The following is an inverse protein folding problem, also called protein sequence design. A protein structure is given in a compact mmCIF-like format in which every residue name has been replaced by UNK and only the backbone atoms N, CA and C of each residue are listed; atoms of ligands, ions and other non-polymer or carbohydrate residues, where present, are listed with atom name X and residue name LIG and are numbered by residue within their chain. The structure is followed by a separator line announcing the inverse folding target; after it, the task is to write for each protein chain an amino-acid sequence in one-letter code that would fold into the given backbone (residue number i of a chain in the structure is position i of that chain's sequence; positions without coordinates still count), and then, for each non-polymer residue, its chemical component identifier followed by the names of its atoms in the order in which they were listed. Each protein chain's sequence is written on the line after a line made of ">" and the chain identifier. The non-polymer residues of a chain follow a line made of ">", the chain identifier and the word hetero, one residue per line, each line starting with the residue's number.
data_IF_176114398379
#
_entry.id   IF_176114398379
#
_cell.length_a   1.000
_cell.length_b   1.000
_cell.length_c   1.000
_cell.angle_alpha   90.00
_cell.angle_beta   90.00
_cell.angle_gamma   90.00
#
_symmetry.space_group_name_H-M   'P 1'
#
loop_
_entity.id
_entity.type
_entity.pdbx_description
1 polymer ?
#
# COMPACT_ATOMS: atom_id res chain seq x y z
N UNK A 1 -12.78 57.50 16.68
CA UNK A 1 -12.23 56.67 15.63
C UNK A 1 -12.45 55.24 16.13
N UNK A 2 -14.08 55.29 15.94
CA UNK A 2 -14.94 54.49 15.15
C UNK A 2 -14.64 53.21 14.33
N UNK A 3 -15.08 52.04 14.39
CA UNK A 3 -16.27 51.14 14.44
C UNK A 3 -15.38 50.06 13.91
N UNK A 4 -15.63 48.62 13.55
CA UNK A 4 -16.91 47.88 13.35
C UNK A 4 -17.26 46.60 13.59
N UNK A 5 -17.62 46.40 14.69
CA UNK A 5 -18.17 44.79 15.02
C UNK A 5 -19.59 45.03 14.20
N UNK A 6 -19.85 44.88 12.88
CA UNK A 6 -21.33 44.42 12.35
C UNK A 6 -21.31 42.74 11.88
N UNK A 7 -22.23 41.68 12.14
CA UNK A 7 -23.45 42.27 11.65
C UNK A 7 -24.28 41.01 11.91
N UNK A 8 -25.31 41.17 12.61
CA UNK A 8 -26.65 40.01 12.34
C UNK A 8 -26.28 38.76 11.30
N UNK A 9 -26.57 37.95 12.08
CA UNK A 9 -27.90 37.19 11.70
C UNK A 9 -28.20 35.69 12.56
N UNK A 10 -29.24 35.90 13.69
CA UNK A 10 -30.03 34.54 13.39
C UNK A 10 -30.52 33.69 12.63
N UNK A 11 -29.89 32.08 12.64
CA UNK A 11 -30.33 31.47 11.48
C UNK A 11 -31.52 30.20 12.64
N UNK A 12 -33.01 30.87 12.92
CA UNK A 12 -33.45 30.00 13.35
C UNK A 12 -34.72 29.72 11.88
N UNK A 13 -35.27 28.64 12.22
CA UNK A 13 -36.02 28.48 11.57
C UNK A 13 -36.42 27.88 9.77
N UNK A 14 -36.25 26.80 9.57
CA UNK A 14 -36.96 26.13 8.65
C UNK A 14 -36.50 24.89 7.79
N UNK A 15 -36.09 23.90 8.27
CA UNK A 15 -35.91 22.62 7.30
C UNK A 15 -37.15 21.81 6.71
N UNK A 16 -37.83 22.05 5.81
CA UNK A 16 -39.43 21.50 5.81
C UNK A 16 -38.32 20.17 4.85
N UNK A 17 -38.69 19.27 5.56
CA UNK A 17 -38.08 17.81 5.03
C UNK A 17 -39.39 17.24 3.58
N UNK A 18 -38.61 16.97 2.22
CA UNK A 18 -39.89 16.44 1.92
C UNK A 18 -39.76 15.62 1.50
N UNK A 19 -41.14 14.89 1.93
CA UNK A 19 -41.98 13.66 1.91
C UNK A 19 -42.20 12.90 0.83
N UNK A 20 -41.71 11.48 0.79
CA UNK A 20 -41.98 10.52 -0.24
C UNK A 20 -43.38 10.36 -0.55
N UNK A 21 -43.41 10.22 -2.14
CA UNK A 21 -44.13 9.66 -2.61
C UNK A 21 -44.69 8.59 -2.66
N UNK A 22 -45.83 7.92 -3.03
CA UNK A 22 -46.13 6.70 -2.65
C UNK A 22 -46.11 5.55 -3.76
N UNK A 23 -46.04 4.32 -3.39
CA UNK A 23 -45.86 2.89 -3.83
C UNK A 23 -46.31 3.25 -4.71
N UNK A 24 -46.02 3.23 -6.33
CA UNK A 24 -47.36 2.49 -7.15
C UNK A 24 -46.77 0.90 -7.58
N UNK A 25 -47.66 0.12 -8.10
CA UNK A 25 -48.00 -0.62 -8.59
C UNK A 25 -47.03 -1.67 -9.75
N UNK A 26 -46.66 -2.69 -9.29
CA UNK A 26 -45.76 -3.67 -10.08
C UNK A 26 -46.18 -3.99 -11.59
N UNK A 27 -46.30 -3.43 -12.46
CA UNK A 27 -46.26 -4.00 -13.99
C UNK A 27 -45.41 -4.90 -14.62
N UNK A 28 -45.43 -5.78 -14.67
CA UNK A 28 -44.78 -7.13 -15.38
C UNK A 28 -44.49 -6.58 -16.96
N UNK A 29 -43.33 -5.75 -16.99
CA UNK A 29 -42.68 -5.94 -18.70
C UNK A 29 -41.94 -6.72 -18.95
N UNK A 30 -42.14 -7.69 -19.72
CA UNK A 30 -41.60 -8.69 -20.17
C UNK A 30 -40.04 -8.34 -20.83
N UNK A 31 -38.97 -9.01 -20.30
CA UNK A 31 -37.54 -8.62 -21.10
C UNK A 31 -37.60 -8.75 -22.66
N UNK A 32 -36.72 -7.97 -23.12
CA UNK A 32 -35.87 -8.20 -24.19
C UNK A 32 -34.50 -7.46 -24.16
N UNK A 33 -33.38 -8.23 -23.74
CA UNK A 33 -32.41 -7.97 -24.02
C UNK A 33 -32.01 -7.99 -25.89
N UNK A 34 -31.75 -6.83 -26.20
CA UNK A 34 -31.01 -6.69 -27.18
C UNK A 34 -29.40 -7.61 -26.83
N UNK A 35 -29.13 -8.14 -27.63
CA UNK A 35 -28.08 -9.13 -27.05
C UNK A 35 -26.89 -8.18 -28.36
N UNK A 36 -25.86 -7.89 -27.12
CA UNK A 36 -24.48 -7.12 -28.33
C UNK A 36 -24.23 -8.11 -29.30
N UNK A 37 -24.11 -7.72 -30.77
CA UNK A 37 -23.48 -7.85 -31.31
C UNK A 37 -21.64 -7.77 -30.98
N UNK A 38 -21.17 -9.19 -31.11
CA UNK A 38 -20.00 -9.85 -31.14
C UNK A 38 -18.82 -8.98 -32.41
N UNK A 39 -18.60 -7.69 -32.04
CA UNK A 39 -17.31 -6.93 -32.43
C UNK A 39 -16.31 -7.77 -32.69
N UNK A 40 -15.59 -7.62 -34.01
CA UNK A 40 -14.18 -8.41 -34.39
C UNK A 40 -13.16 -8.35 -32.79
N UNK A 41 -12.78 -9.31 -32.59
CA UNK A 41 -11.51 -9.46 -31.12
C UNK A 41 -10.63 -8.18 -31.94
N UNK A 42 -10.95 -7.12 -30.80
CA UNK A 42 -9.88 -6.52 -30.85
C UNK A 42 -8.30 -7.24 -30.40
N UNK A 43 -7.38 -7.33 -31.64
CA UNK A 43 -6.28 -7.95 -31.12
C UNK A 43 -5.67 -6.87 -30.35
N UNK A 44 -5.24 -7.67 -29.08
CA UNK A 44 -4.52 -6.70 -28.04
C UNK A 44 -3.05 -6.75 -29.23
N UNK A 45 -2.65 -5.99 -29.77
CA UNK A 45 -1.37 -5.81 -29.75
C UNK A 45 -0.51 -4.87 -28.33
N UNK A 46 0.16 -6.15 -27.93
CA UNK A 46 1.41 -6.34 -26.81
C UNK A 46 2.15 -5.50 -27.49
N UNK A 47 1.88 -4.25 -26.66
CA UNK A 47 2.84 -2.82 -26.77
C UNK A 47 4.28 -3.44 -25.71
N UNK A 48 5.26 -3.39 -26.43
CA UNK A 48 6.56 -3.51 -25.43
C UNK A 48 6.50 -2.69 -24.45
N UNK A 49 6.77 -3.19 -23.31
CA UNK A 49 6.94 -2.43 -21.97
C UNK A 49 7.59 -1.41 -22.39
N UNK A 50 7.22 -0.08 -22.26
CA UNK A 50 7.85 0.96 -21.92
C UNK A 50 9.08 0.69 -20.85
N UNK A 51 10.59 1.02 -21.12
CA UNK A 51 11.43 0.69 -20.42
C UNK A 51 11.40 1.80 -19.06
N UNK A 52 12.11 1.14 -18.33
CA UNK A 52 12.71 2.30 -16.78
C UNK A 52 12.76 3.19 -16.87
N UNK A 53 12.60 4.13 -16.42
CA UNK A 53 13.02 5.50 -16.50
C UNK A 53 14.55 5.65 -15.68
N UNK A 54 14.62 4.85 -14.52
CA UNK A 54 15.88 4.80 -13.77
C UNK A 54 16.28 3.11 -13.94
N UNK A 55 17.65 3.31 -13.78
CA UNK A 55 17.89 1.97 -14.01
C UNK A 55 17.93 0.84 -13.21
N UNK A 56 18.25 1.51 -11.45
CA UNK A 56 17.85 1.15 -10.36
C UNK A 56 16.89 1.64 -9.35
N UNK A 57 17.26 1.01 -8.33
CA UNK A 57 16.52 1.81 -6.88
C UNK A 57 17.75 3.00 -6.27
N UNK A 58 18.49 3.38 -6.70
CA UNK A 58 19.47 4.11 -6.57
C UNK A 58 19.59 5.46 -7.20
N UNK A 59 18.99 5.20 -8.52
CA UNK A 59 19.08 6.31 -9.28
C UNK A 59 17.65 7.11 -8.92
N UNK A 60 16.76 5.94 -8.98
CA UNK A 60 15.32 6.54 -8.02
C UNK A 60 15.35 7.24 -7.13
N UNK A 61 16.14 6.70 -5.94
CA UNK A 61 16.29 7.48 -4.82
C UNK A 61 16.90 8.51 -4.83
N UNK A 62 18.28 8.89 -5.29
CA UNK A 62 18.82 10.17 -5.62
C UNK A 62 18.72 11.37 -6.28
N UNK A 63 17.94 11.06 -7.91
CA UNK A 63 17.75 11.79 -9.05
C UNK A 63 16.34 12.17 -8.61
N UNK A 64 15.09 11.48 -8.06
CA UNK A 64 13.79 11.65 -7.65
C UNK A 64 13.23 11.47 -6.55
N UNK A 65 13.45 10.16 -5.78
CA UNK A 65 12.62 10.34 -4.31
C UNK A 65 13.36 11.35 -3.36
N UNK A 66 14.27 11.43 -2.93
CA UNK A 66 15.10 12.11 -1.82
C UNK A 66 14.96 13.88 -2.34
N UNK A 67 15.13 13.85 -3.80
CA UNK A 67 14.51 15.54 -3.98
C UNK A 67 13.44 15.72 -4.01
N UNK A 68 12.14 15.21 -4.13
CA UNK A 68 10.67 15.20 -4.53
C UNK A 68 10.47 15.42 -2.45
N UNK A 69 11.92 14.75 -1.71
CA UNK A 69 10.72 14.86 -0.32
C UNK A 69 11.89 15.01 0.54
N UNK A 70 12.66 16.38 0.01
CA UNK A 70 13.56 16.98 0.64
C UNK A 70 13.49 17.50 1.91
N UNK A 71 12.37 18.41 1.59
CA UNK A 71 11.54 18.89 3.21
C UNK A 71 11.39 18.30 4.37
N UNK A 72 10.92 16.78 4.06
CA UNK A 72 10.66 15.89 4.92
C UNK A 72 11.48 14.85 5.64
N UNK A 73 12.87 14.82 4.96
CA UNK A 73 13.92 14.01 4.79
C UNK A 73 15.07 14.89 5.88
N UNK A 74 14.95 16.10 5.39
CA UNK A 74 16.03 16.95 6.40
C UNK A 74 15.58 17.11 7.66
N UNK A 75 14.40 17.04 8.27
CA UNK A 75 14.00 16.97 9.40
C UNK A 75 14.71 16.04 10.21
N UNK A 76 15.72 16.17 10.92
CA UNK A 76 16.46 15.15 12.29
C UNK A 76 15.88 15.76 13.44
N UNK A 77 14.68 16.49 13.68
CA UNK A 77 14.49 17.60 15.26
C UNK A 77 12.80 16.66 15.48
N UNK A 78 12.26 16.00 14.90
CA UNK A 78 10.75 15.59 14.50
C UNK A 78 10.90 14.14 14.96
N UNK A 79 11.53 13.35 15.21
CA UNK A 79 11.59 12.30 16.11
C UNK A 79 11.36 11.63 14.22
N UNK A 80 12.73 11.87 13.05
CA UNK A 80 12.86 11.24 12.17
C UNK A 80 14.12 11.28 12.12
N UNK A 81 14.25 10.41 11.08
CA UNK A 81 15.85 10.01 10.92
C UNK A 81 15.60 9.22 9.38
N UNK A 82 17.25 9.80 8.58
CA UNK A 82 17.52 9.13 7.71
C UNK A 82 19.01 8.83 7.60
N UNK A 83 19.36 7.91 7.17
CA UNK A 83 20.85 7.36 7.11
C UNK A 83 20.86 7.88 6.00
N UNK A 84 21.76 8.26 5.69
CA UNK A 84 22.87 8.65 4.01
C UNK A 84 23.29 7.76 3.24
N UNK A 85 23.43 6.36 4.36
CA UNK A 85 24.01 4.79 3.78
C UNK A 85 23.08 4.10 3.51
N UNK A 86 22.18 4.59 3.29
CA UNK A 86 20.43 3.89 3.64
C UNK A 86 20.18 2.30 3.00
N UNK A 87 21.14 2.53 1.85
CA UNK A 87 21.79 0.63 1.16
C UNK A 87 21.91 -0.29 1.99
N UNK A 88 22.84 0.09 2.69
CA UNK A 88 23.42 -0.52 4.25
C UNK A 88 22.01 -1.52 5.11
N UNK A 89 21.22 -0.58 5.27
CA UNK A 89 19.77 -1.00 6.04
C UNK A 89 18.90 -2.42 4.64
N UNK A 90 18.94 -2.91 4.74
CA UNK A 90 18.38 -4.27 4.11
C UNK A 90 16.88 -3.82 4.15
N UNK A 91 16.47 -4.12 4.99
CA UNK A 91 14.67 -3.85 5.18
C UNK A 91 14.61 -2.33 4.21
N UNK A 92 15.51 -0.96 4.77
CA UNK A 92 15.29 0.34 3.85
C UNK A 92 15.28 -0.22 2.00
N UNK A 93 16.78 -1.25 1.78
CA UNK A 93 16.87 -1.23 0.69
C UNK A 93 15.74 -2.04 -0.46
N UNK A 94 15.28 -3.23 0.68
CA UNK A 94 13.68 -3.91 0.13
C UNK A 94 12.55 -2.96 -0.41
N UNK A 95 12.20 -2.16 0.74
CA UNK A 95 11.63 -0.81 0.75
C UNK A 95 10.91 -0.27 -0.65
N UNK A 96 12.51 0.22 -0.63
CA UNK A 96 12.89 1.26 -1.66
C UNK A 96 12.27 0.86 -2.71
N UNK A 97 12.81 -0.26 -2.88
CA UNK A 97 13.05 -1.17 -4.00
C UNK A 97 11.64 -1.45 -4.76
N UNK A 98 10.58 -1.57 -3.57
CA UNK A 98 8.94 -2.12 -3.82
C UNK A 98 8.62 -0.74 -4.09
N UNK A 99 8.66 0.56 -3.54
CA UNK A 99 8.07 1.72 -4.19
C UNK A 99 8.58 2.15 -5.42
N UNK A 100 10.01 2.12 -5.89
CA UNK A 100 10.08 2.17 -7.17
C UNK A 100 9.87 1.63 -7.82
N UNK A 101 9.54 -0.07 -7.69
CA UNK A 101 8.58 -1.10 -9.01
C UNK A 101 7.19 -0.28 -9.07
N UNK A 102 6.78 0.41 -7.82
CA UNK A 102 4.99 0.55 -7.84
C UNK A 102 5.29 1.81 -8.80
N UNK A 103 6.20 2.77 -8.22
CA UNK A 103 6.16 3.84 -9.17
C UNK A 103 6.39 4.20 -10.51
N UNK A 104 6.89 3.33 -11.22
CA UNK A 104 7.26 2.91 -12.49
C UNK A 104 5.71 2.30 -13.34
N UNK A 105 5.10 1.72 -12.84
CA UNK A 105 4.09 0.84 -12.38
C UNK A 105 2.55 1.96 -12.91
N UNK A 106 2.77 2.49 -11.34
CA UNK A 106 1.55 3.94 -11.31
C UNK A 106 1.90 4.92 -13.07
N UNK A 107 3.32 5.24 -13.39
CA UNK A 107 3.80 5.59 -14.36
C UNK A 107 3.52 5.51 -15.59
N UNK A 108 3.63 4.02 -16.08
CA UNK A 108 2.94 3.46 -16.89
C UNK A 108 1.31 3.02 -17.23
N UNK A 109 0.97 3.31 -15.98
CA UNK A 109 -0.42 3.03 -15.88
C UNK A 109 -1.63 4.17 -16.51
N UNK A 110 -2.51 3.70 -17.21
CA UNK A 110 -3.60 4.79 -18.20
C UNK A 110 -4.38 5.04 -17.11
N UNK A 111 -4.30 4.58 -15.58
CA UNK A 111 -5.28 5.07 -14.97
C UNK A 111 -5.02 6.27 -14.32
N UNK A 112 -6.01 7.54 -14.59
CA UNK A 112 -5.68 8.87 -14.03
C UNK A 112 -5.23 9.13 -12.60
N UNK A 113 -5.41 8.20 -11.65
CA UNK A 113 -5.59 8.31 -10.45
C UNK A 113 -4.12 7.47 -9.56
N UNK A 114 -3.40 6.37 -10.88
CA UNK A 114 -2.81 5.71 -10.45
C UNK A 114 -1.54 6.02 -9.58
N UNK A 115 -0.81 6.94 -10.06
CA UNK A 115 0.63 8.08 -9.15
C UNK A 115 -0.23 8.72 -7.72
N UNK A 116 -1.59 8.82 -8.18
CA UNK A 116 -2.01 9.30 -6.74
C UNK A 116 -2.48 8.55 -5.42
N UNK A 117 -2.60 7.41 -6.05
CA UNK A 117 -3.08 5.80 -5.38
C UNK A 117 -1.91 5.44 -4.78
N UNK A 118 -0.61 5.47 -5.80
CA UNK A 118 0.74 5.21 -5.37
C UNK A 118 0.94 5.94 -4.05
N UNK A 119 1.05 6.88 -4.16
CA UNK A 119 1.32 8.08 -3.02
C UNK A 119 1.16 7.87 -1.61
N UNK A 120 -0.59 8.04 -1.62
CA UNK A 120 -1.38 7.67 -0.65
C UNK A 120 -1.33 6.37 -0.01
N UNK A 121 -1.38 4.97 -0.94
CA UNK A 121 -1.50 3.50 -0.71
C UNK A 121 0.15 3.23 0.02
N UNK A 122 0.77 3.52 -0.74
CA UNK A 122 2.49 2.92 -0.45
C UNK A 122 2.96 4.11 -0.30
N UNK A 123 3.62 4.91 -0.57
CA UNK A 123 4.91 6.00 -0.67
C UNK A 123 4.30 6.47 0.94
N UNK A 124 3.95 7.16 1.19
CA UNK A 124 3.56 7.52 2.53
C UNK A 124 3.33 6.87 3.70
N UNK A 125 2.68 5.64 3.43
CA UNK A 125 2.79 4.77 4.82
C UNK A 125 4.44 4.31 4.69
N UNK A 126 5.01 4.15 3.26
CA UNK A 126 6.34 3.18 3.53
C UNK A 126 7.47 4.47 4.65
N UNK A 127 7.67 5.62 3.57
CA UNK A 127 7.95 6.59 4.37
C UNK A 127 7.84 7.31 5.69
N UNK A 128 6.98 6.94 6.20
CA UNK A 128 6.04 6.76 8.06
C UNK A 128 7.36 5.82 8.32
N UNK A 129 7.43 4.48 8.21
CA UNK A 129 7.69 3.70 9.08
C UNK A 129 9.42 3.57 8.72
N UNK A 130 10.06 4.00 7.30
CA UNK A 130 11.06 3.97 7.11
C UNK A 130 11.80 5.39 7.50
N UNK A 131 11.17 6.31 7.99
CA UNK A 131 11.75 7.26 8.86
C UNK A 131 11.30 7.25 10.16
N UNK A 132 11.03 6.88 10.65
CA UNK A 132 10.87 6.82 12.43
C UNK A 132 11.73 7.18 12.64
N UNK A 133 12.27 7.74 14.18
CA UNK A 133 13.45 7.85 14.64
C UNK A 133 13.33 6.86 15.98
N UNK A 134 12.43 6.33 16.13
CA UNK A 134 11.93 5.72 17.27
C UNK A 134 12.11 4.67 16.80
N UNK A 135 11.46 3.92 16.27
CA UNK A 135 11.15 2.31 16.18
C UNK A 135 11.88 2.16 14.70
N UNK A 136 11.74 2.71 13.68
CA UNK A 136 12.08 2.84 12.05
C UNK A 136 13.34 2.09 12.09
N UNK A 137 13.85 1.29 10.91
CA UNK A 137 14.72 0.79 10.74
C UNK A 137 16.44 1.22 10.65
N UNK A 138 16.01 2.81 10.65
CA UNK A 138 17.60 3.67 10.44
C UNK A 138 17.24 4.09 12.16
N UNK A 139 17.06 4.11 12.88
CA UNK A 139 16.41 4.66 14.41
C UNK A 139 17.83 4.90 15.19
N UNK A 140 18.68 4.14 14.89
CA UNK A 140 20.15 4.38 15.54
C UNK A 140 21.49 5.09 14.87
N UNK A 141 20.86 5.27 13.32
CA UNK A 141 21.36 6.22 12.66
C UNK A 141 21.74 7.69 12.94
N UNK A 142 22.50 8.71 12.77
CA UNK A 142 22.53 10.15 12.97
C UNK A 142 22.39 10.56 10.96
N UNK A 143 21.96 11.95 10.32
CA UNK A 143 22.57 12.21 9.34
C UNK A 143 24.21 12.25 8.98
N UNK A 144 24.84 12.04 10.27
CA UNK A 144 26.35 12.09 10.21
C UNK A 144 26.87 10.75 10.13
N UNK A 145 26.39 9.89 10.91
CA UNK A 145 26.77 8.47 11.44
C UNK A 145 25.65 7.51 11.38
N UNK A 146 26.33 6.06 10.57
CA UNK A 146 25.68 5.03 10.45
C UNK A 146 26.08 3.85 11.43
N UNK A 147 24.74 3.42 11.78
CA UNK A 147 25.10 2.33 12.86
C UNK A 147 24.31 0.97 12.42
N UNK A 148 25.36 -0.12 11.58
CA UNK A 148 24.94 -1.55 11.52
C UNK A 148 24.52 -2.34 12.64
N UNK A 149 23.01 -2.84 11.96
CA UNK A 149 22.10 -3.50 13.01
C UNK A 149 22.36 -5.13 12.40
N UNK A 150 22.57 -6.01 13.08
CA UNK A 150 22.83 -7.37 12.64
C UNK A 150 21.78 -8.29 12.58
N UNK A 151 21.46 -9.11 11.55
CA UNK A 151 20.27 -9.78 11.43
C UNK A 151 19.36 -10.30 12.76
N UNK A 152 18.04 -10.12 12.82
CA UNK A 152 17.84 -10.93 13.95
C UNK A 152 18.04 -12.50 13.74
N UNK A 153 18.71 -13.29 15.27
CA UNK A 153 19.06 -14.54 15.19
C UNK A 153 17.79 -15.48 14.89
N UNK A 154 17.87 -16.30 13.74
CA UNK A 154 17.48 -17.59 13.93
C UNK A 154 17.85 -18.79 13.97
N UNK A 155 17.04 -19.45 14.62
CA UNK A 155 17.61 -21.15 14.68
C UNK A 155 16.93 -21.56 13.30
N UNK A 156 17.50 -22.85 12.52
CA UNK A 156 17.15 -23.39 11.51
C UNK A 156 16.10 -24.26 11.92
N UNK A 157 14.90 -24.26 10.87
CA UNK A 157 13.49 -24.52 10.85
C UNK A 157 14.16 -26.37 10.76
N UNK A 158 13.52 -26.94 11.72
CA UNK A 158 13.29 -28.64 11.71
C UNK A 158 13.36 -28.70 10.38
N UNK A 159 13.61 -29.98 10.14
CA UNK A 159 13.67 -30.64 8.82
C UNK A 159 12.08 -31.24 8.95
N UNK A 160 11.52 -31.22 7.85
CA UNK A 160 9.77 -31.80 7.13
C UNK A 160 8.85 -30.76 8.42
N UNK A 161 9.74 -29.71 8.91
CA UNK A 161 8.51 -29.11 9.62
C UNK A 161 7.73 -28.02 8.76
N UNK A 162 7.74 -27.38 7.18
CA UNK A 162 6.73 -27.35 6.42
C UNK A 162 5.95 -28.23 5.49
N UNK A 163 6.21 -29.83 5.76
CA UNK A 163 5.59 -30.65 4.92
C UNK A 163 4.08 -30.97 5.13
N UNK A 164 3.27 -31.46 4.02
CA UNK A 164 1.97 -31.01 4.07
C UNK A 164 1.37 -32.40 5.29
N UNK A 165 2.24 -33.76 5.59
CA UNK A 165 2.02 -34.44 6.51
C UNK A 165 3.13 -34.65 8.14
N UNK A 166 3.40 -33.34 8.44
CA UNK A 166 3.59 -32.85 8.98
C UNK A 166 2.48 -33.50 10.59
N UNK A 167 3.12 -34.49 11.04
CA UNK A 167 2.05 -35.16 12.43
C UNK A 167 2.05 -34.06 13.42
N UNK A 168 0.95 -32.95 13.71
CA UNK A 168 0.38 -32.24 14.73
C UNK A 168 0.96 -32.91 16.66
N UNK A 169 1.15 -34.05 16.51
CA UNK A 169 1.06 -35.04 17.91
C UNK A 169 2.54 -33.97 18.60
N UNK A 170 3.08 -33.49 18.79
CA UNK A 170 3.57 -33.01 19.16
C UNK A 170 3.67 -31.28 19.37
N UNK A 171 2.55 -30.93 20.30
CA UNK A 171 2.87 -29.30 20.36
C UNK A 171 4.36 -28.83 21.05
N UNK A 172 4.49 -27.94 20.59
CA UNK A 172 6.10 -27.00 20.56
C UNK A 172 6.11 -26.71 22.23
N UNK A 173 6.67 -26.85 23.08
CA UNK A 173 6.54 -26.94 24.77
C UNK A 173 6.06 -24.98 24.97
N UNK A 174 6.66 -24.17 23.99
CA UNK A 174 6.57 -22.89 23.84
C UNK A 174 4.76 -22.15 23.98
N UNK A 175 3.94 -22.96 23.24
CA UNK A 175 2.62 -22.49 23.28
C UNK A 175 2.43 -21.53 21.86
N UNK A 176 3.13 -21.55 20.90
CA UNK A 176 3.10 -21.08 19.91
C UNK A 176 1.65 -20.82 18.62
N UNK A 177 0.77 -19.71 19.32
CA UNK A 177 -0.79 -19.87 19.11
C UNK A 177 -0.99 -19.49 17.29
N UNK A 178 -1.31 -20.04 16.53
CA UNK A 178 -1.74 -19.63 15.72
C UNK A 178 -2.66 -21.16 14.77
N UNK A 179 -3.49 -20.31 13.93
CA UNK A 179 -3.78 -21.66 12.96
C UNK A 179 -3.38 -22.14 12.06
N UNK A 180 -2.90 -23.69 11.70
CA UNK A 180 -1.78 -23.86 10.87
C UNK A 180 -2.06 -23.62 9.12
N UNK A 181 -1.19 -22.72 8.97
CA UNK A 181 -1.25 -21.88 7.90
C UNK A 181 -1.03 -23.11 6.47
N UNK A 182 -0.33 -24.36 6.64
CA UNK A 182 -0.86 -25.93 5.92
C UNK A 182 -1.91 -26.53 5.50
N UNK A 183 -2.76 -25.89 6.64
CA UNK A 183 -4.52 -26.82 6.70
C UNK A 183 -4.94 -25.48 5.21
N UNK A 184 -4.71 -24.62 4.83
CA UNK A 184 -4.92 -23.34 4.04
C UNK A 184 -5.19 -23.92 2.14
N UNK A 185 -4.23 -24.78 2.13
CA UNK A 185 -4.54 -25.12 1.20
C UNK A 185 -4.98 -26.62 1.00
N UNK A 186 -6.00 -27.08 1.36
CA UNK A 186 -6.85 -28.18 0.96
C UNK A 186 -8.61 -27.49 0.85
N UNK A 187 -8.50 -26.40 1.00
CA UNK A 187 -10.30 -25.97 0.37
C UNK A 187 -10.40 -25.60 -0.92
N UNK A 188 -9.58 -25.75 -1.71
CA UNK A 188 -9.56 -25.15 -3.16
C UNK A 188 -9.83 -26.56 -4.36
N UNK A 189 -9.68 -27.52 -3.81
CA UNK A 189 -9.65 -28.66 -4.94
C UNK A 189 -10.87 -29.60 -4.37
N UNK A 190 -11.96 -29.49 -4.69
CA UNK A 190 -13.06 -30.50 -4.47
C UNK A 190 -14.22 -29.56 -3.87
N UNK A 191 -15.24 -29.13 -5.10
CA UNK A 191 -16.55 -29.52 -5.21
C UNK A 191 -16.97 -28.93 -6.68
N UNK A 192 -16.83 -29.61 -7.36
CA UNK A 192 -17.15 -29.77 -9.12
C UNK A 192 -17.64 -31.41 -8.84
N UNK A 193 -18.49 -31.82 -8.70
CA UNK A 193 -19.39 -33.06 -9.25
C UNK A 193 -20.50 -33.07 -9.00
#
# INVERSE_FOLDING_TARGET
>A
MTNDYGDNHDYDDNYDAPTSPPRGKAGRRRSTTPQPKSGPASEKVEKEPEPDVFADVGEFVEHWLAPVLAGKLLGGGRGRTWCRQWWRHREVSVRLHALWRGWEGARRSEEPLAMSSWWVQHTDPHLRALCDGEAGPMWRCTPEAHVDIPAYPTIPVPAGWFDADHNDEQPPADGGRGPDFRTITARTAGDAA
#
